data_IF_341253513738
#
_entry.id   IF_341253513738
#
_cell.length_a   1.000
_cell.length_b   1.000
_cell.length_c   1.000
_cell.angle_alpha   90.00
_cell.angle_beta   90.00
_cell.angle_gamma   90.00
#
_symmetry.space_group_name_H-M   'P 1'
#
loop_
_entity.id
_entity.type
_entity.pdbx_description
1 polymer ?
#
# COMPACT_ATOMS: atom_id res chain seq x y z
N UNK A 1 -10.66 19.37 26.61
CA UNK A 1 -12.12 18.85 26.42
C UNK A 1 -12.38 19.46 24.56
N UNK A 2 -11.99 18.32 23.32
CA UNK A 2 -12.35 17.85 23.46
C UNK A 2 -11.15 16.85 22.71
N UNK A 3 -11.61 15.29 23.04
CA UNK A 3 -10.87 14.28 22.26
C UNK A 3 -11.99 14.22 20.88
N UNK A 4 -11.84 14.32 19.81
CA UNK A 4 -11.99 13.84 18.92
C UNK A 4 -12.59 12.11 18.74
N UNK A 5 -13.46 11.11 19.64
CA UNK A 5 -13.26 10.07 19.71
C UNK A 5 -14.19 9.64 18.66
N UNK A 6 -13.69 9.89 17.56
CA UNK A 6 -14.03 8.73 16.08
C UNK A 6 -13.18 7.93 15.98
N UNK A 7 -13.28 6.95 17.01
CA UNK A 7 -13.18 5.28 16.13
C UNK A 7 -14.38 4.57 16.08
N UNK A 8 -14.45 4.76 14.28
CA UNK A 8 -15.08 4.24 13.99
C UNK A 8 -14.85 2.79 13.90
N UNK A 9 -15.54 1.90 15.11
CA UNK A 9 -15.26 0.68 15.23
C UNK A 9 -15.39 -0.10 13.89
N UNK A 10 -14.37 -0.61 13.17
CA UNK A 10 -13.82 -1.87 12.33
C UNK A 10 -15.01 -1.87 10.91
N UNK A 11 -14.60 -0.67 10.42
CA UNK A 11 -14.43 -0.82 8.82
C UNK A 11 -13.32 -1.79 8.58
N UNK A 12 -13.64 -3.21 8.24
CA UNK A 12 -12.90 -4.15 7.87
C UNK A 12 -12.21 -3.60 6.27
N UNK A 13 -11.17 -3.35 6.61
CA UNK A 13 -10.43 -2.85 5.51
C UNK A 13 -10.35 -4.23 4.18
N UNK A 14 -10.65 -3.51 3.00
CA UNK A 14 -11.19 -4.47 2.20
C UNK A 14 -9.57 -5.35 1.86
N UNK A 15 -9.92 -6.82 1.85
CA UNK A 15 -9.48 -8.25 1.80
C UNK A 15 -9.72 -8.48 0.27
N UNK A 16 -9.31 -8.83 -1.07
CA UNK A 16 -9.68 -9.50 -1.54
C UNK A 16 -9.89 -10.59 -1.05
N UNK A 17 -11.32 -11.08 -1.07
CA UNK A 17 -11.71 -12.67 -1.22
C UNK A 17 -12.38 -13.50 -2.20
N UNK A 18 -11.74 -15.00 -2.52
CA UNK A 18 -12.42 -15.23 -3.73
C UNK A 18 -12.86 -16.34 -3.26
N UNK A 19 -14.14 -16.82 -3.43
CA UNK A 19 -15.40 -18.05 -3.21
C UNK A 19 -15.61 -18.32 -2.20
N UNK A 20 -15.17 -17.88 -0.87
CA UNK A 20 -14.66 -18.18 0.79
C UNK A 20 -14.12 -17.25 1.07
N UNK A 21 -13.76 -17.21 2.53
CA UNK A 21 -13.72 -16.98 3.66
C UNK A 21 -11.56 -16.51 3.57
N UNK A 22 -11.24 -17.18 2.74
CA UNK A 22 -10.09 -16.84 2.64
C UNK A 22 -8.96 -15.44 1.46
N UNK A 23 -8.26 -15.13 2.37
CA UNK A 23 -7.45 -13.64 1.17
C UNK A 23 -7.44 -14.56 -0.05
N UNK A 24 -7.41 -13.70 -1.23
CA UNK A 24 -6.72 -14.14 -2.43
C UNK A 24 -5.67 -13.29 -2.75
N UNK A 25 -4.58 -13.91 -2.62
CA UNK A 25 -3.49 -13.05 -2.97
C UNK A 25 -2.77 -13.87 -3.94
N UNK A 26 -2.59 -13.10 -4.63
CA UNK A 26 -1.73 -14.15 -6.36
C UNK A 26 -0.17 -14.60 -5.89
N UNK A 27 0.31 -13.81 -4.79
CA UNK A 27 1.90 -13.91 -4.58
C UNK A 27 1.91 -13.49 -3.46
N UNK A 28 2.99 -13.71 -2.62
CA UNK A 28 3.27 -13.44 -1.10
C UNK A 28 3.53 -11.96 -1.02
N UNK A 29 4.00 -11.73 -2.11
CA UNK A 29 4.11 -10.16 -1.69
C UNK A 29 3.15 -9.20 -2.16
N UNK A 30 2.06 -9.28 -2.53
CA UNK A 30 0.55 -8.99 -2.47
C UNK A 30 0.12 -8.55 -0.97
N UNK A 31 0.20 -9.59 -0.19
CA UNK A 31 -0.52 -10.19 1.23
C UNK A 31 0.80 -8.95 1.39
N UNK A 32 1.74 -9.09 1.70
CA UNK A 32 2.82 -8.19 2.26
C UNK A 32 2.83 -6.81 1.89
N UNK A 33 2.29 -5.96 0.75
CA UNK A 33 1.96 -4.54 0.54
C UNK A 33 0.23 -4.29 1.27
N UNK A 34 -0.49 -5.05 1.00
CA UNK A 34 -1.43 -5.11 1.66
C UNK A 34 -1.57 -5.30 3.04
N UNK A 35 -1.70 -5.87 4.07
CA UNK A 35 -1.04 -5.41 5.14
C UNK A 35 0.03 -4.24 5.59
N UNK A 36 1.00 -3.93 5.03
CA UNK A 36 1.97 -2.77 5.65
C UNK A 36 1.01 -1.15 5.18
N UNK A 37 -0.19 -1.50 4.03
CA UNK A 37 -0.74 -0.39 3.88
C UNK A 37 -2.17 -0.37 5.37
N UNK A 38 -2.43 -1.86 5.35
CA UNK A 38 -3.58 -1.03 6.58
C UNK A 38 -2.86 -0.99 7.66
N UNK A 39 -1.72 -1.66 8.15
CA UNK A 39 -1.38 -1.64 9.42
C UNK A 39 -0.16 0.13 9.50
N UNK A 40 -0.03 0.48 8.24
CA UNK A 40 0.51 2.05 8.56
C UNK A 40 -0.37 2.93 9.00
N UNK A 41 -1.60 2.89 8.26
CA UNK A 41 -2.87 3.57 8.62
C UNK A 41 -3.95 3.51 9.81
N UNK A 42 -3.18 2.21 10.41
CA UNK A 42 -3.68 2.03 11.89
C UNK A 42 -3.04 2.88 12.78
N UNK A 43 -1.87 2.50 12.61
CA UNK A 43 -1.13 3.54 13.46
C UNK A 43 -0.93 5.10 13.44
N UNK A 44 -1.82 5.31 12.10
CA UNK A 44 -1.78 6.85 12.40
C UNK A 44 -0.85 7.47 11.31
N UNK A 45 -0.56 7.06 10.35
CA UNK A 45 0.61 7.26 9.27
C UNK A 45 0.22 8.03 8.18
N UNK A 46 -1.27 8.04 8.00
CA UNK A 46 -2.22 8.26 6.90
C UNK A 46 -3.48 7.96 7.25
N UNK A 47 -4.80 8.74 7.02
CA UNK A 47 -6.01 8.30 6.92
C UNK A 47 -6.42 7.45 5.76
N UNK A 48 -7.08 5.95 6.08
CA UNK A 48 -7.48 5.25 5.11
C UNK A 48 -8.11 5.48 3.49
N UNK A 49 -9.00 6.69 3.83
CA UNK A 49 -9.55 7.52 2.76
C UNK A 49 -8.25 7.94 1.60
N UNK A 50 -7.65 8.62 2.49
CA UNK A 50 -6.16 9.57 1.11
C UNK A 50 -6.00 7.63 0.58
N UNK A 51 -5.89 6.97 0.97
CA UNK A 51 -5.12 5.99 0.57
C UNK A 51 -6.16 5.57 -1.02
N UNK A 52 -7.16 5.49 -0.05
CA UNK A 52 -8.26 5.29 -1.38
C UNK A 52 -8.72 6.20 -2.13
N UNK A 53 -8.64 7.53 -2.12
CA UNK A 53 -8.32 8.19 -3.00
C UNK A 53 -7.26 8.53 -3.84
N UNK A 54 -6.14 7.93 -3.77
CA UNK A 54 -5.01 8.05 -3.83
C UNK A 54 -5.09 6.97 -5.30
N UNK A 55 -5.74 5.03 -4.80
CA UNK A 55 -5.73 4.69 -5.40
C UNK A 55 -6.45 4.73 -6.69
N UNK A 56 -7.76 5.35 -6.26
CA UNK A 56 -8.94 5.82 -7.49
C UNK A 56 -8.28 6.66 -8.72
N UNK A 57 -7.17 7.63 -8.14
CA UNK A 57 -6.41 8.23 -9.10
C UNK A 57 -5.47 7.62 -9.85
N UNK A 58 -4.43 6.79 -9.21
CA UNK A 58 -3.43 5.67 -9.79
C UNK A 58 -4.24 4.48 -10.49
N UNK A 59 -5.67 3.72 -10.29
CA UNK A 59 -6.45 2.99 -11.29
C UNK A 59 -7.02 3.91 -12.51
N UNK A 60 -7.43 5.41 -12.47
CA UNK A 60 -7.60 6.03 -13.61
C UNK A 60 -6.74 6.05 -14.31
N UNK A 61 -5.45 6.55 -13.73
CA UNK A 61 -4.37 6.80 -14.56
C UNK A 61 -3.99 5.65 -15.66
N UNK A 62 -3.36 4.75 -15.17
CA UNK A 62 -3.15 3.56 -15.61
C UNK A 62 -3.93 2.75 -16.55
N UNK A 63 -5.51 2.80 -16.36
CA UNK A 63 -6.19 2.80 -17.11
C UNK A 63 -6.49 3.60 -18.16
N UNK A 64 -6.40 4.83 -18.00
CA UNK A 64 -6.50 5.86 -19.20
C UNK A 64 -5.00 5.88 -19.89
N UNK A 65 -4.24 5.44 -19.56
CA UNK A 65 -2.42 5.02 -20.28
C UNK A 65 -2.48 3.54 -21.34
N UNK A 66 -3.31 2.91 -20.67
CA UNK A 66 -3.48 1.33 -21.29
C UNK A 66 -2.32 0.49 -20.18
N UNK A 67 -2.24 0.48 -19.69
CA UNK A 67 -1.02 -0.02 -18.67
C UNK A 67 -1.29 -0.94 -18.43
N UNK A 68 -0.34 -2.23 -18.73
CA UNK A 68 -0.90 -4.00 -18.09
C UNK A 68 -0.75 -3.86 -16.67
N UNK A 69 -0.62 -2.89 -15.62
CA UNK A 69 -0.28 -3.75 -14.33
C UNK A 69 -1.49 -4.04 -13.56
N UNK A 70 -1.25 -5.03 -12.81
CA UNK A 70 -2.32 -6.01 -12.04
C UNK A 70 -2.69 -5.23 -10.88
N UNK A 71 -3.95 -5.31 -10.32
CA UNK A 71 -4.36 -4.59 -8.71
C UNK A 71 -3.12 -4.69 -8.09
N UNK A 72 -2.58 -5.47 -7.38
CA UNK A 72 -1.73 -4.83 -6.63
C UNK A 72 -0.64 -4.46 -6.67
N UNK A 73 0.12 -4.49 -7.94
CA UNK A 73 0.82 -3.26 -7.89
C UNK A 73 0.90 -2.07 -8.22
N UNK A 74 -0.55 -1.75 -8.82
CA UNK A 74 -1.63 -0.40 -8.79
C UNK A 74 -1.89 0.04 -7.04
N UNK A 75 -1.96 -0.79 -5.95
CA UNK A 75 -2.00 -0.93 -4.55
C UNK A 75 -0.24 -0.38 -4.34
N UNK A 76 0.47 -1.30 -4.93
CA UNK A 76 2.24 -0.93 -4.16
C UNK A 76 2.82 0.15 -4.74
N UNK A 77 2.55 0.84 -5.81
CA UNK A 77 2.15 2.36 -6.44
C UNK A 77 1.97 3.25 -5.29
N UNK A 78 0.29 3.26 -5.00
CA UNK A 78 -0.47 4.03 -4.62
C UNK A 78 0.35 4.40 -2.98
N UNK A 79 0.64 3.15 -2.49
CA UNK A 79 1.47 3.18 -0.97
C UNK A 79 2.28 3.71 -1.29
N UNK A 80 3.09 4.04 -2.00
CA UNK A 80 4.63 4.34 -2.55
C UNK A 80 4.49 5.93 -2.54
N UNK A 81 3.13 6.69 -3.10
CA UNK A 81 3.11 7.77 -3.29
C UNK A 81 2.59 8.35 -2.03
N UNK A 82 1.47 7.60 -1.11
CA UNK A 82 1.46 7.97 0.15
C UNK A 82 2.24 8.84 0.98
N UNK A 83 3.33 7.35 1.29
CA UNK A 83 4.27 7.67 1.59
C UNK A 83 5.20 8.87 1.69
N UNK A 84 5.47 8.83 0.37
CA UNK A 84 6.02 9.77 -0.27
C UNK A 84 5.56 11.51 -0.16
N UNK A 85 4.55 11.49 -0.26
CA UNK A 85 3.32 12.89 -0.36
C UNK A 85 3.51 12.78 1.00
N UNK A 86 3.53 12.27 1.96
CA UNK A 86 3.94 11.96 3.64
C UNK A 86 5.54 12.82 4.17
N UNK A 87 6.20 12.24 3.47
CA UNK A 87 7.44 12.75 3.89
C UNK A 87 8.46 11.76 4.55
N UNK A 88 7.44 10.43 4.73
CA UNK A 88 7.74 8.96 5.67
C UNK A 88 9.23 8.29 4.84
N UNK A 89 9.10 8.55 3.36
CA UNK A 89 9.72 7.62 2.23
C UNK A 89 10.26 8.71 1.21
N UNK A 90 11.91 8.80 0.54
CA UNK A 90 11.86 9.42 -0.98
C UNK A 90 11.86 8.43 -1.86
N UNK A 91 11.20 8.92 -2.96
CA UNK A 91 12.13 8.02 -4.13
C UNK A 91 13.23 7.22 -4.35
N UNK A 92 14.58 8.41 -3.51
CA UNK A 92 15.49 7.64 -3.88
C UNK A 92 15.63 6.05 -2.88
N UNK A 93 15.17 6.62 -1.39
CA UNK A 93 15.69 5.68 -0.54
C UNK A 93 14.52 4.39 -1.73
N UNK A 94 13.95 4.31 -1.60
CA UNK A 94 12.90 2.93 -2.59
C UNK A 94 13.69 2.45 -3.78
N UNK A 95 14.09 3.43 -4.45
CA UNK A 95 15.01 3.07 -5.67
C UNK A 95 16.29 2.30 -5.15
N UNK A 96 16.72 3.38 -3.71
CA UNK A 96 18.24 2.06 -3.50
C UNK A 96 17.54 0.95 -2.63
N UNK A 97 16.70 0.73 -2.37
CA UNK A 97 16.31 -0.42 -1.51
C UNK A 97 16.16 -1.61 -2.27
N UNK A 98 15.63 -1.09 -3.70
CA UNK A 98 14.96 -1.89 -4.69
C UNK A 98 15.99 -2.19 -5.32
N UNK A 99 17.24 -1.27 -5.94
CA UNK A 99 18.46 -1.90 -6.01
C UNK A 99 19.36 -2.84 -5.41
N UNK A 100 19.76 -3.05 -4.17
CA UNK A 100 20.17 -3.52 -3.20
C UNK A 100 19.16 -4.90 -3.46
N UNK A 101 17.79 -4.75 -3.24
CA UNK A 101 17.15 -5.86 -3.53
C UNK A 101 17.23 -7.00 -4.64
N UNK A 102 17.67 -5.94 -5.85
CA UNK A 102 17.43 -6.64 -7.64
C UNK A 102 19.22 -7.33 -7.60
N UNK A 103 20.09 -6.46 -7.11
CA UNK A 103 21.60 -6.89 -7.51
C UNK A 103 22.06 -7.86 -6.26
N UNK A 104 21.20 -8.30 -4.92
CA UNK A 104 21.49 -8.99 -3.99
C UNK A 104 22.23 -8.56 -3.29
N UNK A 105 23.00 -7.29 -3.04
CA UNK A 105 23.90 -6.62 -2.31
C UNK A 105 23.40 -6.19 -0.97
N UNK A 106 22.85 -7.08 -0.52
CA UNK A 106 22.25 -6.91 1.00
C UNK A 106 23.05 -7.15 1.94
N UNK A 107 22.99 -6.41 3.31
CA UNK A 107 23.21 -7.23 4.44
C UNK A 107 21.58 -8.23 4.84
N UNK A 108 21.84 -9.16 5.43
CA UNK A 108 20.99 -9.88 5.86
C UNK A 108 20.51 -9.97 7.45
N UNK A 109 20.34 -8.54 7.86
CA UNK A 109 20.08 -8.36 9.10
C UNK A 109 18.23 -8.90 9.16
N UNK A 110 18.42 -10.16 9.91
CA UNK A 110 16.87 -10.12 9.98
C UNK A 110 17.22 -10.05 11.30
#
# INVERSE_FOLDING_TARGET
MARDSSLGRQDKLPVPRGGGDEPLFEAVWEGRAHGMAVVLSERGFYDWEDFRQELIAVVRRADAAGEPTSYYERWLETLTRVLTKRGLLSPGEIAQRTDEFASGARDDVF
#
